data_IF_907213037682
#
_entry.id   IF_907213037682
#
_cell.length_a   1.000
_cell.length_b   1.000
_cell.length_c   1.000
_cell.angle_alpha   90.00
_cell.angle_beta   90.00
_cell.angle_gamma   90.00
#
_symmetry.space_group_name_H-M   'P 1'
#
loop_
_entity.id
_entity.type
_entity.pdbx_description
1 polymer ?
#
# COMPACT_ATOMS: atom_id res chain seq x y z
N UNK A 1 -20.02 -40.99 6.30
CA UNK A 1 -19.27 -40.90 4.60
C UNK A 1 -18.03 -40.00 5.03
N UNK A 2 -17.51 -40.70 4.33
CA UNK A 2 -15.66 -40.27 4.08
C UNK A 2 -15.40 -39.59 2.90
N UNK A 3 -14.96 -38.31 3.80
CA UNK A 3 -14.37 -37.45 2.50
C UNK A 3 -12.61 -37.57 2.29
N UNK A 4 -12.12 -37.60 0.54
CA UNK A 4 -13.67 -37.18 -0.29
C UNK A 4 -13.86 -38.38 -1.23
N UNK A 5 -15.05 -37.91 -1.68
CA UNK A 5 -15.95 -38.98 -2.48
C UNK A 5 -16.36 -38.59 -4.01
N UNK A 6 -17.12 -38.85 -4.77
CA UNK A 6 -16.69 -38.99 -6.18
C UNK A 6 -17.71 -37.82 -6.52
N UNK A 7 -18.44 -37.56 -5.47
CA UNK A 7 -19.04 -35.92 -5.83
C UNK A 7 -18.58 -34.80 -5.40
N UNK A 8 -17.27 -34.43 -5.16
CA UNK A 8 -16.02 -33.47 -5.34
C UNK A 8 -15.58 -33.19 -6.43
N UNK A 9 -16.07 -32.17 -7.15
CA UNK A 9 -15.60 -31.50 -8.44
C UNK A 9 -14.67 -30.91 -7.95
N UNK A 10 -13.64 -30.82 -7.97
CA UNK A 10 -12.49 -30.18 -8.20
C UNK A 10 -12.03 -29.11 -9.04
N UNK A 11 -12.94 -29.12 -10.45
CA UNK A 11 -13.29 -28.18 -11.14
C UNK A 11 -13.99 -27.54 -10.93
N UNK A 12 -15.05 -26.92 -9.76
CA UNK A 12 -15.61 -26.02 -9.41
C UNK A 12 -15.10 -24.93 -8.42
N UNK A 13 -13.70 -24.55 -8.70
CA UNK A 13 -13.55 -23.10 -8.39
C UNK A 13 -14.80 -22.38 -7.58
N UNK A 14 -15.29 -22.73 -6.59
CA UNK A 14 -15.96 -21.39 -6.03
C UNK A 14 -15.66 -20.03 -6.24
N UNK A 15 -14.89 -19.26 -6.98
CA UNK A 15 -13.99 -18.23 -7.39
C UNK A 15 -14.53 -17.09 -6.25
N UNK A 16 -13.66 -17.30 -5.30
CA UNK A 16 -14.04 -16.51 -4.33
C UNK A 16 -12.53 -15.30 -4.77
N UNK A 17 -12.94 -14.43 -6.12
CA UNK A 17 -12.22 -13.38 -6.30
C UNK A 17 -12.35 -12.70 -5.12
N UNK A 18 -11.37 -12.81 -4.03
CA UNK A 18 -11.08 -11.93 -2.71
C UNK A 18 -11.04 -10.62 -3.55
N UNK A 19 -11.15 -9.37 -3.17
CA UNK A 19 -11.48 -8.08 -3.44
C UNK A 19 -10.06 -7.97 -3.25
N UNK A 20 -9.28 -7.18 -4.10
CA UNK A 20 -7.53 -6.78 -3.99
C UNK A 20 -7.82 -5.16 -4.24
N UNK A 21 -7.31 -4.42 -3.12
CA UNK A 21 -6.70 -2.84 -4.02
C UNK A 21 -5.03 -3.26 -4.28
N UNK A 22 -4.75 -2.79 -5.86
CA UNK A 22 -3.70 -2.67 -6.51
C UNK A 22 -3.53 -1.59 -6.30
N UNK A 23 -2.09 -1.03 -6.27
CA UNK A 23 -2.01 0.54 -6.72
C UNK A 23 -1.44 0.60 -7.99
N UNK A 24 -1.34 1.74 -8.35
CA UNK A 24 -1.02 2.42 -9.91
C UNK A 24 0.47 3.18 -10.24
N UNK A 25 1.34 2.80 -9.34
CA UNK A 25 2.68 3.60 -9.57
C UNK A 25 3.11 2.76 -11.09
N UNK A 26 4.14 3.65 -11.80
CA UNK A 26 4.84 2.73 -13.09
C UNK A 26 4.89 1.18 -13.02
N UNK A 27 4.68 0.43 -13.80
CA UNK A 27 5.16 -0.67 -14.11
C UNK A 27 6.37 -1.08 -13.84
N UNK A 28 7.26 0.18 -13.99
CA UNK A 28 8.78 -0.04 -13.56
C UNK A 28 8.94 -0.75 -11.70
N UNK A 29 7.89 -0.43 -11.10
CA UNK A 29 7.92 -0.47 -9.65
C UNK A 29 6.95 -1.86 -9.56
N UNK A 30 6.69 -2.22 -9.99
CA UNK A 30 6.48 -3.66 -10.47
C UNK A 30 4.54 -3.88 -9.52
N UNK A 31 3.98 -3.20 -10.38
CA UNK A 31 2.57 -2.58 -10.14
C UNK A 31 1.81 -3.98 -10.63
N UNK A 32 1.93 -4.82 -11.62
CA UNK A 32 0.91 -5.59 -12.30
C UNK A 32 0.95 -6.50 -11.67
N UNK A 33 0.01 -7.51 -11.47
CA UNK A 33 0.07 -8.67 -10.87
C UNK A 33 1.00 -9.52 -11.73
N UNK A 34 1.26 -9.56 -13.06
CA UNK A 34 1.77 -10.25 -13.91
C UNK A 34 3.49 -10.32 -13.52
N UNK A 35 3.76 -9.10 -12.73
CA UNK A 35 5.32 -8.72 -12.27
C UNK A 35 5.67 -8.84 -10.68
N UNK A 36 4.72 -9.51 -10.23
CA UNK A 36 4.19 -10.25 -8.87
C UNK A 36 4.63 -9.00 -7.81
N UNK A 37 3.75 -7.73 -8.54
CA UNK A 37 2.69 -6.50 -7.74
C UNK A 37 2.04 -6.73 -6.59
N UNK A 38 2.31 -5.80 -5.74
CA UNK A 38 1.97 -5.89 -4.65
C UNK A 38 0.65 -6.34 -4.59
N UNK A 39 -0.22 -6.57 -3.61
CA UNK A 39 -1.58 -7.02 -3.39
C UNK A 39 -2.25 -6.84 -2.42
N UNK A 40 -3.26 -5.72 -2.04
CA UNK A 40 -3.75 -5.85 -0.91
C UNK A 40 -5.51 -6.27 -0.78
N UNK A 41 -5.40 -7.04 0.24
CA UNK A 41 -6.50 -8.18 0.35
C UNK A 41 -7.56 -6.60 0.94
N UNK A 42 -8.80 -7.00 0.28
CA UNK A 42 -10.09 -6.13 0.56
C UNK A 42 -10.94 -7.18 2.02
N UNK A 43 -10.51 -7.96 2.70
CA UNK A 43 -11.29 -8.54 3.06
C UNK A 43 -11.64 -8.66 4.99
N UNK A 44 -10.49 -7.02 5.63
CA UNK A 44 -10.63 -6.78 6.97
C UNK A 44 -11.12 -5.09 6.57
N UNK A 45 -11.61 -4.68 7.49
CA UNK A 45 -11.75 -3.16 7.50
C UNK A 45 -10.37 -2.28 7.92
N UNK A 46 -9.11 -2.85 7.61
CA UNK A 46 -8.02 -2.71 8.38
C UNK A 46 -7.56 -1.79 6.70
N UNK A 47 -7.96 -0.52 6.51
CA UNK A 47 -7.27 0.20 5.29
C UNK A 47 -7.03 1.51 5.40
N UNK A 48 -6.46 2.31 4.68
CA UNK A 48 -5.60 3.78 4.88
C UNK A 48 -7.23 4.41 4.34
N UNK A 49 -6.95 5.61 4.68
CA UNK A 49 -8.17 6.47 4.04
C UNK A 49 -9.55 6.24 4.90
N UNK A 50 -10.65 6.75 3.81
CA UNK A 50 -11.83 6.59 4.32
C UNK A 50 -12.28 6.04 3.16
N UNK A 51 -12.11 5.51 1.89
CA UNK A 51 -12.08 4.62 1.07
C UNK A 51 -11.55 3.82 0.48
N UNK A 52 -11.98 2.61 0.12
CA UNK A 52 -11.18 1.44 -1.02
C UNK A 52 -12.01 0.98 -1.85
N UNK A 53 -11.09 0.74 -2.65
CA UNK A 53 -12.00 0.19 -3.80
C UNK A 53 -10.75 -0.70 -4.38
N UNK A 54 -11.21 -1.43 -5.84
CA UNK A 54 -10.61 -3.07 -5.83
C UNK A 54 -10.63 -3.06 -7.59
N UNK A 55 -9.62 -3.75 -7.45
CA UNK A 55 -8.87 -3.68 -8.88
C UNK A 55 -9.07 -5.12 -9.46
N UNK A 56 -8.85 -5.44 -10.69
CA UNK A 56 -8.71 -6.97 -11.15
C UNK A 56 -7.24 -6.97 -11.47
N UNK A 57 -6.58 -5.86 -11.82
CA UNK A 57 -4.70 -5.77 -11.89
C UNK A 57 -4.47 -4.46 -11.73
N UNK A 58 -3.15 -3.80 -11.34
CA UNK A 58 -2.92 -2.68 -11.40
C UNK A 58 -2.88 -1.81 -12.42
N UNK A 59 -3.14 -0.18 -11.92
CA UNK A 59 -3.32 0.71 -13.17
C UNK A 59 -1.93 1.47 -13.00
N UNK A 60 -0.90 0.86 -13.43
CA UNK A 60 0.29 2.18 -14.14
C UNK A 60 0.48 3.22 -14.65
N UNK A 61 0.39 4.05 -14.15
CA UNK A 61 0.24 5.53 -14.67
C UNK A 61 1.63 6.49 -14.63
N UNK A 62 2.31 7.17 -15.34
CA UNK A 62 3.10 8.22 -14.83
C UNK A 62 3.17 9.12 -13.84
N UNK A 63 1.46 9.09 -13.69
CA UNK A 63 1.03 10.33 -12.79
C UNK A 63 0.66 9.45 -10.99
N UNK A 64 1.10 8.68 -11.17
CA UNK A 64 0.64 7.20 -10.12
C UNK A 64 -0.96 8.11 -10.02
N UNK A 65 -1.55 7.59 -10.60
CA UNK A 65 -3.09 8.03 -10.89
C UNK A 65 -4.36 7.46 -11.83
N UNK A 66 -3.71 6.03 -12.15
CA UNK A 66 -4.41 5.16 -13.09
C UNK A 66 -5.53 4.79 -12.56
N UNK A 67 -6.04 4.57 -11.17
CA UNK A 67 -7.35 4.36 -10.77
C UNK A 67 -8.08 5.36 -10.13
N UNK A 68 -7.89 6.69 -10.36
CA UNK A 68 -8.50 7.91 -10.14
C UNK A 68 -9.87 7.78 -10.78
N UNK A 69 -9.88 7.51 -11.89
CA UNK A 69 -11.09 6.99 -12.74
C UNK A 69 -12.12 5.87 -12.29
N UNK A 70 -11.43 5.15 -11.54
CA UNK A 70 -12.11 3.82 -11.04
C UNK A 70 -12.95 3.38 -10.12
N UNK A 71 -12.88 4.02 -8.85
CA UNK A 71 -13.99 4.06 -7.98
C UNK A 71 -13.85 5.41 -7.43
N UNK A 72 -14.91 5.89 -7.53
CA UNK A 72 -15.57 7.44 -7.26
C UNK A 72 -16.18 6.97 -5.50
N UNK A 73 -15.84 7.36 -4.22
CA UNK A 73 -14.58 8.26 -4.16
C UNK A 73 -13.59 8.00 -3.97
N UNK A 74 -12.24 8.22 -4.66
CA UNK A 74 -10.89 8.08 -4.36
C UNK A 74 -10.76 7.54 -3.21
N UNK A 75 -9.79 6.14 -3.52
CA UNK A 75 -8.92 5.58 -2.13
C UNK A 75 -7.77 5.91 -1.68
N UNK A 76 -6.91 7.01 -2.32
CA UNK A 76 -5.50 7.40 -1.78
C UNK A 76 -6.19 8.42 -1.26
N UNK A 77 -7.46 8.44 -0.74
CA UNK A 77 -7.21 9.24 0.71
C UNK A 77 -6.68 9.32 1.88
N UNK A 78 -5.97 7.81 2.11
CA UNK A 78 -5.20 7.74 3.23
C UNK A 78 -3.42 8.54 2.97
N UNK A 79 -3.32 9.18 2.41
CA UNK A 79 -1.87 9.96 2.17
C UNK A 79 -2.22 11.50 2.23
N UNK A 80 -1.64 12.47 3.19
CA UNK A 80 -1.62 13.68 2.94
C UNK A 80 -0.79 13.98 1.40
N UNK A 81 -1.53 14.43 0.14
CA UNK A 81 -0.48 14.15 -1.22
C UNK A 81 0.62 15.16 -0.98
N UNK A 82 -0.01 16.37 -0.49
CA UNK A 82 0.84 17.69 0.37
C UNK A 82 2.12 17.33 0.78
N UNK A 83 2.39 16.13 1.70
CA UNK A 83 3.54 15.74 2.21
C UNK A 83 4.62 15.10 1.26
N UNK A 84 3.96 14.69 0.42
CA UNK A 84 5.26 14.03 -0.82
C UNK A 84 6.08 14.99 -1.42
N UNK A 85 5.45 16.66 -1.44
CA UNK A 85 6.17 17.56 -1.59
C UNK A 85 7.22 17.64 -0.40
N UNK A 86 8.40 17.12 -0.42
CA UNK A 86 9.48 17.20 0.01
C UNK A 86 11.19 18.05 -0.31
N UNK A 87 11.53 18.05 0.52
CA UNK A 87 13.03 18.71 0.37
C UNK A 87 14.12 18.24 1.14
N UNK A 88 14.86 18.67 0.40
CA UNK A 88 16.68 17.87 0.67
C UNK A 88 16.82 18.23 2.25
N UNK A 89 17.57 17.89 3.14
CA UNK A 89 17.48 18.33 4.82
C UNK A 89 16.18 18.46 5.23
N UNK A 90 15.67 18.43 4.76
CA UNK A 90 14.27 18.83 5.91
C UNK A 90 13.49 17.45 6.30
N UNK A 91 12.67 17.30 7.41
CA UNK A 91 12.38 16.00 7.67
C UNK A 91 10.75 15.42 6.33
N UNK A 92 11.45 14.53 5.70
CA UNK A 92 10.88 13.41 5.47
C UNK A 92 9.37 12.93 6.14
N UNK A 93 8.76 13.56 6.57
CA UNK A 93 6.96 13.23 7.07
C UNK A 93 6.07 13.50 6.33
N UNK A 94 5.02 12.07 6.56
CA UNK A 94 4.11 12.02 5.91
C UNK A 94 2.98 11.57 6.49
N UNK A 95 2.06 12.11 6.75
CA UNK A 95 0.50 12.13 6.83
C UNK A 95 0.01 10.79 6.56
N UNK A 96 -0.60 9.86 7.19
CA UNK A 96 -1.23 8.47 6.58
C UNK A 96 -2.49 8.40 7.35
N UNK A 97 -3.44 9.03 7.38
CA UNK A 97 -5.05 8.12 7.84
C UNK A 97 -5.35 6.84 7.50
N UNK A 98 -5.69 6.26 8.75
CA UNK A 98 -6.16 4.37 8.62
C UNK A 98 -6.88 4.24 9.72
N UNK A 99 -7.93 2.61 9.06
CA UNK A 99 -8.40 2.48 10.19
C UNK A 99 -7.81 1.09 10.42
N UNK A 100 -8.10 0.56 12.05
CA UNK A 100 -7.43 -0.63 12.49
C UNK A 100 -8.41 -1.05 12.86
N UNK A 101 -9.59 -2.32 12.46
CA UNK A 101 -10.23 -2.98 13.39
C UNK A 101 -9.63 -3.97 14.36
N UNK A 102 -8.77 -4.50 14.16
CA UNK A 102 -7.83 -5.56 14.90
C UNK A 102 -7.08 -4.54 15.89
N UNK A 103 -8.20 -5.65 17.62
CA UNK A 103 -8.01 -5.00 18.99
C UNK A 103 -6.61 -5.00 19.55
N UNK A 104 -5.51 -4.23 20.33
CA UNK A 104 -4.06 -4.00 20.31
C UNK A 104 -3.84 -2.40 19.93
N UNK A 105 -2.38 -2.12 21.00
CA UNK A 105 -1.75 -1.15 21.13
C UNK A 105 -0.80 -1.13 19.64
N UNK A 106 -0.54 -1.97 18.99
CA UNK A 106 0.39 -2.45 18.16
C UNK A 106 -0.27 -3.84 16.84
N UNK A 107 -1.15 -3.45 16.41
CA UNK A 107 -2.04 -4.67 15.92
C UNK A 107 -2.22 -4.38 14.23
N UNK A 108 -1.26 -3.34 13.74
CA UNK A 108 -1.18 -3.14 12.19
C UNK A 108 0.09 -2.65 12.45
N UNK A 109 0.61 -2.41 11.05
CA UNK A 109 1.84 -1.82 10.36
C UNK A 109 1.81 -1.55 9.61
N UNK A 110 1.92 0.40 9.78
CA UNK A 110 2.21 1.36 8.17
C UNK A 110 3.45 0.97 7.66
N UNK A 111 3.35 0.78 6.45
CA UNK A 111 5.07 0.66 5.61
C UNK A 111 4.75 1.63 4.57
N UNK A 112 5.72 2.92 4.10
CA UNK A 112 6.24 3.58 3.45
C UNK A 112 7.15 3.17 2.75
N UNK A 113 7.38 3.69 1.28
CA UNK A 113 7.91 3.35 0.39
C UNK A 113 8.18 5.01 -0.60
N UNK A 114 9.66 5.50 -0.74
CA UNK A 114 9.75 6.52 -1.47
C UNK A 114 10.97 6.35 -2.25
N UNK A 115 10.83 6.67 -3.49
CA UNK A 115 12.23 6.49 -4.59
C UNK A 115 12.52 7.75 -4.45
N UNK A 116 13.31 8.21 -3.54
CA UNK A 116 14.07 9.69 -3.60
C UNK A 116 14.87 10.00 -4.29
N UNK A 117 16.23 8.99 -5.04
CA UNK A 117 17.04 8.73 -6.06
C UNK A 117 16.68 8.53 -7.31
N UNK A 118 15.25 8.39 -7.46
CA UNK A 118 14.96 8.06 -9.51
C UNK A 118 15.28 6.82 -9.75
N UNK A 119 16.09 5.73 -8.90
CA UNK A 119 16.39 4.65 -9.77
C UNK A 119 15.74 3.30 -9.93
N UNK A 120 14.19 3.86 -9.39
CA UNK A 120 13.29 2.72 -9.10
C UNK A 120 13.19 1.67 -8.38
N UNK A 121 13.85 1.45 -7.57
CA UNK A 121 13.65 0.69 -6.51
C UNK A 121 13.61 1.51 -4.84
N UNK A 122 13.56 0.86 -4.10
CA UNK A 122 12.99 1.31 -2.53
C UNK A 122 14.01 0.85 -1.69
N UNK A 123 15.54 1.31 -2.01
CA UNK A 123 16.23 0.33 -1.27
C UNK A 123 17.52 1.58 -0.45
N UNK A 124 17.58 3.06 -0.80
CA UNK A 124 18.19 4.23 -0.44
C UNK A 124 18.22 4.15 0.74
N UNK A 125 19.11 5.15 1.07
CA UNK A 125 18.93 5.81 2.60
C UNK A 125 17.56 6.53 2.35
N UNK A 126 16.87 6.08 3.94
CA UNK A 126 15.49 6.85 3.92
C UNK A 126 14.72 6.60 3.09
N UNK A 127 14.36 5.48 2.38
CA UNK A 127 13.57 5.09 1.44
C UNK A 127 12.38 4.15 1.75
N UNK A 128 12.75 3.47 2.90
CA UNK A 128 11.47 3.06 3.66
C UNK A 128 11.16 3.38 5.07
N UNK A 129 9.89 4.05 5.46
CA UNK A 129 9.68 3.58 6.82
C UNK A 129 8.21 2.81 7.05
N UNK A 130 8.40 2.67 8.43
CA UNK A 130 7.59 1.67 8.90
C UNK A 130 6.65 2.44 10.70
N UNK A 131 5.65 1.89 10.87
CA UNK A 131 4.86 2.68 12.39
C UNK A 131 3.92 1.51 12.57
N UNK A 132 3.99 0.89 13.58
CA UNK A 132 2.91 0.31 14.25
C UNK A 132 2.16 1.04 14.53
N UNK A 133 0.72 0.55 14.48
CA UNK A 133 -0.61 1.34 15.00
C UNK A 133 -1.99 0.67 15.75
N UNK A 134 -2.58 1.47 16.62
CA UNK A 134 -3.37 0.28 17.25
C UNK A 134 -4.45 0.45 16.92
N UNK A 135 -5.39 0.29 17.49
CA UNK A 135 -6.57 0.00 17.06
C UNK A 135 -8.02 1.18 17.02
N UNK A 136 -8.46 1.17 16.21
CA UNK A 136 -9.00 2.39 16.01
C UNK A 136 -8.87 3.23 14.81
N UNK A 137 -9.44 4.47 14.40
CA UNK A 137 -8.84 5.44 13.47
C UNK A 137 -8.23 6.75 13.61
N UNK A 138 -7.65 7.19 12.76
CA UNK A 138 -7.13 8.40 13.31
C UNK A 138 -6.04 8.89 12.20
N UNK A 139 -5.50 9.82 12.08
CA UNK A 139 -3.86 10.13 11.06
C UNK A 139 -2.62 10.08 12.34
N UNK A 140 -1.48 9.38 11.23
CA UNK A 140 -0.56 9.53 11.83
C UNK A 140 0.63 10.24 11.22
N UNK A 141 2.11 10.09 11.91
CA UNK A 141 2.93 10.50 11.01
C UNK A 141 3.96 9.59 10.90
N UNK A 142 3.54 9.09 9.59
CA UNK A 142 5.34 8.04 9.04
C UNK A 142 6.47 8.96 8.79
N UNK A 143 7.53 8.50 9.54
CA UNK A 143 8.77 9.75 9.25
C UNK A 143 9.57 8.68 8.59
N UNK A 144 10.09 9.28 7.21
CA UNK A 144 11.33 8.88 6.44
C UNK A 144 12.56 9.18 6.90
N UNK A 145 12.95 9.69 8.01
CA UNK A 145 13.88 10.87 8.47
C UNK A 145 14.23 12.09 7.99
N UNK A 146 15.70 12.79 7.67
CA UNK A 146 16.10 13.52 6.66
C UNK A 146 15.92 12.93 5.47
N UNK A 147 15.61 14.00 4.51
CA UNK A 147 15.33 13.39 2.79
C UNK A 147 16.71 13.94 2.80
N UNK A 148 17.39 12.28 2.03
CA UNK A 148 18.54 12.61 1.70
C UNK A 148 19.16 13.28 0.22
N UNK A 149 20.30 13.71 0.07
CA UNK A 149 20.32 14.33 -1.38
C UNK A 149 20.53 13.19 -2.85
N UNK A 150 20.73 13.54 -3.51
CA UNK A 150 20.42 12.88 -5.15
C UNK A 150 18.80 13.05 -6.10
N UNK A 151 18.22 13.74 -5.81
CA UNK A 151 16.67 13.58 -6.64
C UNK A 151 17.24 14.23 -7.89
N UNK A 152 16.60 12.98 -8.91
CA UNK A 152 16.85 13.08 -10.50
C UNK A 152 15.55 12.84 -10.93
N UNK A 153 14.54 12.69 -11.34
CA UNK A 153 13.86 12.54 -12.51
C UNK A 153 12.39 12.29 -11.47
N UNK A 154 11.64 11.33 -12.31
CA UNK A 154 10.30 11.21 -11.61
C UNK A 154 10.38 10.26 -9.80
N UNK A 155 9.35 10.71 -9.31
CA UNK A 155 9.21 10.39 -8.11
C UNK A 155 7.91 9.85 -7.86
N UNK A 156 7.99 8.30 -6.85
CA UNK A 156 6.91 7.16 -6.81
C UNK A 156 7.03 7.26 -5.31
N UNK A 157 5.56 6.85 -4.48
CA UNK A 157 5.68 6.49 -3.25
C UNK A 157 4.60 5.90 -3.54
N UNK A 158 4.72 5.06 -2.46
CA UNK A 158 3.50 3.64 -1.80
C UNK A 158 3.53 3.02 -0.61
N UNK A 159 2.39 3.56 0.34
CA UNK A 159 2.17 3.41 1.43
C UNK A 159 1.32 2.39 1.52
N UNK A 160 1.20 1.40 2.79
CA UNK A 160 0.54 0.22 2.91
C UNK A 160 0.21 -0.02 4.20
N UNK A 161 -0.68 -0.88 4.44
CA UNK A 161 -1.06 -1.13 5.77
C UNK A 161 -1.67 -2.65 6.03
N UNK A 162 -0.49 -3.40 7.61
CA UNK A 162 -0.71 -4.43 7.29
C UNK A 162 -1.22 -5.22 8.70
N UNK A 163 -1.86 -6.45 8.92
CA UNK A 163 -2.21 -6.83 10.25
C UNK A 163 -0.49 -7.40 11.07
N UNK A 164 -0.39 -7.77 10.02
CA UNK A 164 1.26 -8.55 10.59
C UNK A 164 2.74 -7.68 11.26
N UNK A 165 2.74 -7.32 11.93
CA UNK A 165 3.35 -6.31 13.23
C UNK A 165 4.87 -6.88 13.08
N UNK A 166 4.73 -8.08 12.83
CA UNK A 166 6.14 -8.92 13.00
C UNK A 166 6.96 -9.44 11.38
N UNK A 167 6.39 -9.41 10.67
CA UNK A 167 7.34 -9.41 9.24
C UNK A 167 8.18 -7.74 8.83
N UNK A 168 8.75 -7.39 8.42
CA UNK A 168 9.26 -6.42 7.79
C UNK A 168 8.72 -5.86 6.64
N UNK A 169 8.85 -5.16 6.05
CA UNK A 169 7.71 -4.21 4.84
C UNK A 169 8.61 -5.24 3.78
N UNK A 170 7.99 -5.84 3.26
CA UNK A 170 8.50 -6.02 1.95
C UNK A 170 7.53 -5.66 0.86
#
# INVERSE_FOLDING_TARGET
TVFPDSASNYSVDFGFVQPVDLGDAPNSYATLIANNGPVHPVISALHLGANVDTEVDGQPGVGANGDDGNGVPDDEDGVTVADLTQYIGAPGNVRVSYNNPNPGAASARICGFIDYNGDGVFAGAAETATLDVGSGSGTVTLSFGTVPPGYVGARYARIRISSDTGVACA
#
